data_IF_236045049044
#
_entry.id   IF_236045049044
#
_cell.length_a   1.000
_cell.length_b   1.000
_cell.length_c   1.000
_cell.angle_alpha   90.00
_cell.angle_beta   90.00
_cell.angle_gamma   90.00
#
_symmetry.space_group_name_H-M   'P 1'
#
loop_
_entity.id
_entity.type
_entity.pdbx_description
1 polymer ?
#
# COMPACT_ATOMS: atom_id res chain seq x y z
N UNK A 1 -2.77 -9.02 44.84
CA UNK A 1 -1.63 -10.12 44.02
C UNK A 1 -2.48 -10.60 42.95
N UNK A 2 -1.87 -9.81 42.26
CA UNK A 2 -2.43 -10.77 40.66
C UNK A 2 -1.10 -11.27 39.99
N UNK A 3 -1.54 -12.73 39.67
CA UNK A 3 0.01 -13.41 39.71
C UNK A 3 0.08 -12.95 37.91
N UNK A 4 1.49 -12.28 37.92
CA UNK A 4 2.25 -12.59 36.28
C UNK A 4 1.88 -13.95 35.83
N UNK A 5 0.67 -14.07 35.11
CA UNK A 5 0.85 -14.82 34.22
C UNK A 5 1.70 -14.78 32.93
N UNK A 6 3.04 -15.64 33.14
CA UNK A 6 4.20 -15.73 31.94
C UNK A 6 3.43 -16.06 30.69
N UNK A 7 3.32 -15.29 29.64
CA UNK A 7 2.61 -15.98 28.61
C UNK A 7 3.15 -17.31 27.71
N UNK A 8 2.21 -18.29 27.62
CA UNK A 8 2.90 -19.55 27.09
C UNK A 8 3.87 -19.31 26.05
N UNK A 9 5.28 -19.86 26.35
CA UNK A 9 6.67 -19.77 25.76
C UNK A 9 6.04 -20.33 24.38
N UNK A 10 5.04 -21.40 23.74
CA UNK A 10 5.18 -21.90 22.82
C UNK A 10 4.32 -20.96 21.63
N UNK A 11 3.45 -20.57 22.70
CA UNK A 11 2.78 -19.23 21.99
C UNK A 11 3.21 -18.39 21.49
N UNK A 12 3.91 -17.71 22.26
CA UNK A 12 5.11 -16.81 22.23
C UNK A 12 5.63 -16.15 20.44
N UNK A 13 6.48 -17.80 20.78
CA UNK A 13 7.12 -18.37 19.25
C UNK A 13 6.78 -18.82 18.48
N UNK A 14 5.10 -19.10 18.75
CA UNK A 14 4.61 -19.19 17.23
C UNK A 14 3.52 -18.00 16.37
N UNK A 15 3.45 -17.26 17.52
CA UNK A 15 2.79 -15.40 17.15
C UNK A 15 4.77 -14.71 16.50
N UNK A 16 5.72 -14.97 17.39
CA UNK A 16 6.93 -14.52 16.68
C UNK A 16 7.00 -15.09 15.13
N UNK A 17 7.01 -16.24 15.00
CA UNK A 17 6.91 -16.94 13.64
C UNK A 17 5.77 -16.33 12.62
N UNK A 18 4.70 -16.20 12.53
CA UNK A 18 3.44 -15.49 11.84
C UNK A 18 4.18 -14.25 11.72
N UNK A 19 4.55 -13.09 12.56
CA UNK A 19 5.04 -12.26 12.41
C UNK A 19 6.07 -12.13 11.55
N UNK A 20 7.19 -12.89 11.24
CA UNK A 20 7.89 -12.63 9.90
C UNK A 20 7.29 -13.01 8.87
N UNK A 21 6.37 -13.82 8.39
CA UNK A 21 5.69 -13.77 7.40
C UNK A 21 4.83 -12.34 7.11
N UNK A 22 4.19 -12.00 8.23
CA UNK A 22 3.59 -10.52 7.83
C UNK A 22 4.38 -9.79 7.64
N UNK A 23 5.83 -9.43 8.34
CA UNK A 23 6.34 -8.13 8.53
C UNK A 23 7.18 -8.42 6.61
N UNK A 24 7.70 -9.31 6.74
CA UNK A 24 8.45 -9.51 5.19
C UNK A 24 7.62 -9.26 4.00
N UNK A 25 6.34 -10.43 3.96
CA UNK A 25 5.84 -9.99 3.02
C UNK A 25 5.03 -8.26 2.59
N UNK A 26 4.78 -7.64 3.50
CA UNK A 26 3.97 -6.29 3.38
C UNK A 26 5.47 -5.59 3.07
N UNK A 27 6.59 -5.57 3.36
CA UNK A 27 7.41 -4.88 3.10
C UNK A 27 8.03 -5.35 1.64
N UNK A 28 7.83 -6.27 1.20
CA UNK A 28 8.39 -6.93 -0.20
C UNK A 28 7.36 -6.25 -1.57
N UNK A 29 6.25 -6.36 -0.88
CA UNK A 29 4.82 -6.16 -1.72
C UNK A 29 4.99 -4.75 -1.98
N UNK A 30 5.47 -3.95 -0.95
CA UNK A 30 5.82 -2.60 -1.85
C UNK A 30 6.96 -2.19 -2.56
N UNK A 31 8.01 -2.76 -2.47
CA UNK A 31 8.93 -2.80 -3.30
C UNK A 31 8.58 -3.40 -4.44
N UNK A 32 7.92 -4.29 -4.57
CA UNK A 32 7.62 -5.19 -5.81
C UNK A 32 6.12 -4.20 -6.74
N UNK A 33 5.37 -3.55 -6.04
CA UNK A 33 4.73 -2.15 -6.31
C UNK A 33 5.32 -1.16 -7.13
N UNK A 34 6.29 -0.50 -6.22
CA UNK A 34 7.29 0.18 -6.65
C UNK A 34 7.94 -0.36 -8.13
N UNK A 35 8.76 -1.16 -7.87
CA UNK A 35 9.21 -1.82 -9.35
C UNK A 35 8.54 -1.83 -10.44
N UNK A 36 7.15 -2.57 -10.79
CA UNK A 36 5.47 -3.09 -11.17
C UNK A 36 5.41 -1.59 -12.16
N UNK A 37 5.35 -0.47 -10.67
CA UNK A 37 4.94 0.77 -11.53
C UNK A 37 6.05 1.30 -12.14
N UNK A 38 7.18 1.66 -11.45
CA UNK A 38 7.92 2.22 -12.68
C UNK A 38 8.68 1.25 -13.78
N UNK A 39 8.36 0.57 -14.16
CA UNK A 39 8.60 -0.33 -15.44
C UNK A 39 7.49 0.12 -16.46
N UNK A 40 5.95 -0.23 -15.79
CA UNK A 40 4.81 0.54 -16.32
C UNK A 40 5.14 1.79 -16.88
N UNK A 41 5.62 2.60 -16.35
CA UNK A 41 5.74 4.06 -16.85
C UNK A 41 7.01 4.50 -17.82
N UNK A 42 7.25 3.24 -18.41
CA UNK A 42 8.58 3.08 -19.17
C UNK A 42 10.04 3.82 -18.36
N UNK A 43 10.33 3.51 -17.03
CA UNK A 43 11.61 3.69 -16.22
C UNK A 43 12.07 1.93 -16.22
N UNK A 44 13.23 2.34 -15.15
CA UNK A 44 14.01 1.54 -14.23
C UNK A 44 13.32 0.83 -13.19
N UNK A 45 12.68 -0.84 -13.54
CA UNK A 45 12.16 -1.22 -12.20
C UNK A 45 12.87 -1.15 -10.85
N UNK A 46 14.85 -0.91 -10.68
CA UNK A 46 15.56 -1.34 -10.15
C UNK A 46 15.18 0.03 -9.38
N UNK A 47 15.07 1.22 -9.97
CA UNK A 47 14.91 2.24 -9.39
C UNK A 47 13.57 2.64 -8.99
N UNK A 48 12.57 2.17 -9.53
CA UNK A 48 11.09 2.28 -8.73
C UNK A 48 11.44 0.91 -7.40
N UNK A 49 11.97 0.54 -7.66
CA UNK A 49 12.12 -0.61 -6.02
C UNK A 49 12.96 0.46 -5.00
N UNK A 50 13.60 1.00 -5.67
CA UNK A 50 14.46 1.98 -4.52
C UNK A 50 13.93 3.48 -4.04
N UNK A 51 13.28 3.49 -5.31
CA UNK A 51 12.60 4.52 -4.64
C UNK A 51 11.33 4.10 -3.65
N UNK A 52 10.87 2.78 -3.61
CA UNK A 52 9.90 2.54 -2.71
C UNK A 52 10.55 2.15 -1.82
N UNK A 53 11.74 1.69 -1.63
CA UNK A 53 12.22 1.33 -0.04
C UNK A 53 12.09 2.64 1.18
N UNK A 54 12.29 3.97 0.39
CA UNK A 54 12.20 5.15 1.26
C UNK A 54 10.94 5.15 1.67
N UNK A 55 9.67 4.57 1.46
CA UNK A 55 8.44 4.32 2.37
C UNK A 55 8.92 3.26 3.20
N UNK A 56 10.19 2.37 3.62
CA UNK A 56 10.23 1.23 4.29
C UNK A 56 11.16 1.47 5.42
N UNK A 57 12.12 2.12 5.08
CA UNK A 57 13.28 2.58 5.63
C UNK A 57 12.86 3.12 6.73
N UNK A 58 13.47 2.78 8.08
CA UNK A 58 13.59 3.51 9.19
C UNK A 58 14.44 4.49 8.93
N UNK A 59 13.66 5.94 9.81
CA UNK A 59 14.12 6.95 10.27
C UNK A 59 14.32 7.43 11.53
N UNK A 60 14.34 6.67 12.45
CA UNK A 60 14.75 6.75 13.96
C UNK A 60 16.45 7.19 13.83
N UNK A 61 16.55 8.34 14.75
CA UNK A 61 18.08 8.92 14.61
C UNK A 61 18.75 7.96 15.94
N UNK A 62 17.36 7.51 17.10
CA UNK A 62 18.19 6.48 18.30
C UNK A 62 18.30 5.19 17.59
N UNK A 63 17.68 4.26 16.91
CA UNK A 63 18.31 3.27 16.26
C UNK A 63 19.54 2.67 15.88
N UNK A 64 19.93 2.25 17.17
CA UNK A 64 21.51 1.66 17.23
C UNK A 64 21.36 0.02 16.36
N UNK A 65 20.60 -0.26 15.73
CA UNK A 65 20.79 -1.62 15.19
C UNK A 65 19.56 -1.71 14.19
N UNK A 66 19.61 -2.52 12.61
CA UNK A 66 18.91 -2.75 11.34
C UNK A 66 19.14 -1.58 10.68
N UNK A 67 18.53 -1.46 9.42
CA UNK A 67 18.06 -0.24 8.33
C UNK A 67 17.53 0.86 8.67
N UNK A 68 18.66 1.83 9.16
CA UNK A 68 17.83 3.30 9.57
C UNK A 68 18.45 4.42 9.14
N UNK A 69 17.96 5.41 8.78
CA UNK A 69 18.66 6.47 7.82
C UNK A 69 19.58 7.45 8.91
N UNK A 70 19.44 7.39 10.17
CA UNK A 70 19.73 8.09 11.29
C UNK A 70 19.02 9.63 10.97
N UNK A 71 18.19 10.02 10.55
CA UNK A 71 17.77 11.19 10.53
C UNK A 71 16.16 11.07 10.22
N UNK A 72 15.59 12.06 11.68
CA UNK A 72 13.94 12.20 11.37
C UNK A 72 13.09 13.58 10.84
N UNK A 73 14.31 14.31 10.02
CA UNK A 73 13.73 15.40 9.23
C UNK A 73 14.47 15.99 8.05
N UNK A 74 14.07 16.35 6.80
CA UNK A 74 14.70 16.70 6.03
C UNK A 74 14.04 17.94 4.97
N UNK A 75 15.35 19.29 5.09
CA UNK A 75 15.14 19.93 5.14
C UNK A 75 13.71 20.82 5.82
N UNK A 76 13.67 20.98 7.49
CA UNK A 76 12.48 20.87 7.98
C UNK A 76 11.29 20.81 8.39
N UNK A 77 11.08 19.58 7.01
CA UNK A 77 10.01 18.59 6.78
C UNK A 77 10.24 17.45 7.38
N UNK A 78 9.01 16.85 8.58
CA UNK A 78 9.10 15.50 9.06
C UNK A 78 9.15 14.45 8.14
N UNK A 79 9.96 13.32 8.22
CA UNK A 79 10.27 12.17 7.42
C UNK A 79 8.87 11.22 8.41
N UNK A 80 7.68 10.77 7.41
CA UNK A 80 6.61 9.73 7.35
C UNK A 80 6.41 8.64 6.43
N UNK A 81 7.29 7.67 6.54
CA UNK A 81 7.57 6.90 5.66
C UNK A 81 6.03 5.87 5.73
N UNK A 82 5.20 6.07 6.77
CA UNK A 82 4.27 5.08 7.15
C UNK A 82 3.53 5.01 5.18
N UNK A 83 3.30 3.55 4.95
CA UNK A 83 2.48 2.62 4.66
C UNK A 83 2.18 3.33 3.20
N UNK A 84 2.03 4.78 3.27
CA UNK A 84 1.12 5.45 1.91
C UNK A 84 1.64 4.11 0.50
N UNK A 85 1.30 3.19 -0.35
CA UNK A 85 1.39 2.45 -1.51
C UNK A 85 0.82 3.75 -2.06
N UNK A 86 0.24 4.62 -2.28
CA UNK A 86 -0.25 5.80 -3.10
C UNK A 86 1.16 6.67 -3.03
N UNK A 87 1.59 7.00 -1.90
CA UNK A 87 3.29 7.59 -2.11
C UNK A 87 4.03 6.85 -2.91
N UNK A 88 3.96 5.68 -3.28
CA UNK A 88 5.58 4.79 -3.47
C UNK A 88 4.32 4.74 -4.89
N UNK A 89 3.46 4.39 -5.68
CA UNK A 89 3.11 4.65 -7.19
C UNK A 89 3.36 6.14 -7.60
N UNK A 90 2.87 6.71 -6.78
CA UNK A 90 3.46 8.67 -7.18
C UNK A 90 4.73 8.56 -7.41
N UNK A 91 5.60 8.63 -6.80
CA UNK A 91 6.96 8.31 -6.34
C UNK A 91 7.77 7.38 -7.46
N UNK A 92 7.37 6.51 -7.57
CA UNK A 92 7.77 5.36 -8.80
C UNK A 92 7.34 5.47 -10.58
N UNK A 93 5.82 6.52 -10.41
CA UNK A 93 5.46 7.00 -11.58
C UNK A 93 6.37 8.33 -12.07
N UNK A 94 6.25 9.26 -11.17
CA UNK A 94 7.20 10.16 -11.05
C UNK A 94 8.20 9.82 -11.46
N UNK A 95 8.75 9.33 -10.65
CA UNK A 95 10.32 8.62 -11.05
C UNK A 95 10.23 8.05 -12.26
N UNK A 96 9.72 7.10 -12.98
CA UNK A 96 9.85 7.04 -14.43
C UNK A 96 9.67 7.89 -15.62
N UNK A 97 8.82 9.38 -14.94
CA UNK A 97 9.17 10.34 -15.86
C UNK A 97 10.27 11.40 -15.51
N UNK A 98 10.87 11.27 -14.27
CA UNK A 98 12.47 11.59 -14.27
C UNK A 98 13.00 11.61 -14.78
N UNK A 99 13.23 10.03 -14.62
CA UNK A 99 14.34 9.07 -15.26
C UNK A 99 14.58 8.70 -16.71
N UNK A 100 13.62 9.49 -17.75
CA UNK A 100 13.61 9.62 -18.39
C UNK A 100 13.89 10.70 -18.86
N UNK A 101 13.82 11.93 -18.35
CA UNK A 101 14.37 13.13 -18.52
C UNK A 101 15.72 13.60 -18.61
N UNK A 102 16.19 12.95 -17.42
CA UNK A 102 17.41 12.99 -16.93
C UNK A 102 18.28 11.97 -18.10
N UNK A 103 17.61 10.64 -18.20
CA UNK A 103 18.43 10.02 -19.80
C UNK A 103 18.35 10.92 -21.31
N UNK A 104 17.83 12.03 -21.25
CA UNK A 104 17.80 12.78 -22.66
C UNK A 104 19.33 13.67 -22.68
N UNK A 105 19.39 13.70 -21.52
CA UNK A 105 20.41 14.94 -21.46
C UNK A 105 22.11 14.05 -20.73
N UNK A 106 22.24 13.26 -20.03
CA UNK A 106 22.88 11.89 -20.08
C UNK A 106 23.97 11.76 -21.27
N UNK A 107 25.40 11.92 -20.95
CA UNK A 107 26.71 11.19 -22.32
C UNK A 107 26.43 9.32 -22.17
N UNK A 108 26.15 8.94 -23.32
CA UNK A 108 25.99 7.41 -23.32
C UNK A 108 27.03 6.85 -22.62
N UNK A 109 27.94 7.07 -22.47
CA UNK A 109 29.24 6.34 -21.86
C UNK A 109 28.58 6.65 -19.74
N UNK A 110 27.81 7.48 -19.75
CA UNK A 110 28.02 7.42 -18.39
C UNK A 110 26.34 7.48 -17.90
N UNK A 111 25.59 7.42 -19.02
CA UNK A 111 23.71 6.81 -18.78
C UNK A 111 23.67 5.98 -17.92
N UNK A 112 24.23 4.88 -17.61
CA UNK A 112 23.98 3.48 -17.26
C UNK A 112 23.91 3.82 -15.71
N UNK A 113 25.48 4.48 -14.84
CA UNK A 113 24.76 4.83 -13.87
C UNK A 113 24.37 6.24 -13.26
N UNK A 114 24.71 7.55 -14.12
CA UNK A 114 24.84 8.93 -13.25
C UNK A 114 23.06 8.86 -13.42
N UNK A 115 22.25 8.02 -14.81
CA UNK A 115 21.05 8.84 -14.81
C UNK A 115 20.17 7.68 -13.73
N UNK A 116 20.60 6.77 -13.11
CA UNK A 116 19.95 6.07 -11.94
C UNK A 116 20.34 6.77 -10.77
N UNK A 117 21.81 7.13 -10.63
CA UNK A 117 22.40 8.33 -9.42
C UNK A 117 21.50 9.49 -9.26
N UNK A 118 21.58 10.49 -10.14
CA UNK A 118 20.88 11.95 -10.22
C UNK A 118 18.92 11.74 -10.58
N UNK A 119 18.60 10.18 -11.44
CA UNK A 119 17.22 10.47 -10.62
C UNK A 119 16.81 9.87 -9.38
N UNK A 120 17.49 8.96 -8.82
CA UNK A 120 17.49 8.68 -7.52
C UNK A 120 17.42 10.20 -6.54
N UNK A 121 18.53 10.89 -6.71
CA UNK A 121 18.96 11.92 -5.89
C UNK A 121 17.46 13.12 -5.87
N UNK A 122 17.40 13.06 -6.94
CA UNK A 122 16.23 13.95 -7.23
C UNK A 122 14.70 13.67 -6.46
N UNK A 123 14.50 12.20 -6.76
CA UNK A 123 13.36 11.65 -6.15
C UNK A 123 13.22 11.41 -4.46
N UNK A 124 14.25 10.93 -4.50
CA UNK A 124 14.69 11.46 -2.94
C UNK A 124 14.48 12.45 -1.89
N UNK A 125 14.83 13.91 -2.64
CA UNK A 125 14.45 14.81 -2.42
C UNK A 125 12.92 15.10 -2.61
N UNK A 126 12.39 14.96 -3.42
CA UNK A 126 10.80 15.23 -3.55
C UNK A 126 9.74 14.27 -2.93
N UNK A 127 10.68 13.18 -2.49
CA UNK A 127 9.34 11.92 -1.82
C UNK A 127 9.66 12.57 -0.21
N UNK A 128 10.97 13.38 0.57
CA UNK A 128 10.88 13.86 1.39
C UNK A 128 9.72 15.47 1.88
N UNK A 129 10.22 16.07 0.79
CA UNK A 129 9.68 17.31 0.86
C UNK A 129 8.12 17.61 0.22
N UNK A 130 7.61 16.88 -0.24
CA UNK A 130 6.64 16.50 -1.00
C UNK A 130 5.48 15.74 -1.09
N UNK A 131 5.91 14.73 -1.05
CA UNK A 131 5.32 13.31 -1.34
C UNK A 131 4.54 13.01 0.07
N UNK A 132 5.65 12.58 0.86
CA UNK A 132 5.53 12.01 2.31
C UNK A 132 4.72 13.08 2.92
N UNK A 133 4.74 14.57 3.49
CA UNK A 133 3.64 15.78 3.87
C UNK A 133 2.46 16.01 3.20
N UNK A 134 2.36 15.45 1.91
CA UNK A 134 0.95 15.33 1.13
C UNK A 134 -0.07 13.93 1.98
N UNK A 135 0.92 12.72 2.05
CA UNK A 135 0.24 11.93 3.07
C UNK A 135 -0.33 11.84 4.13
N UNK A 136 0.78 12.45 5.04
CA UNK A 136 0.19 13.21 6.18
C UNK A 136 -0.83 14.06 6.63
N UNK A 137 -1.16 14.70 5.66
CA UNK A 137 -1.97 15.97 4.91
C UNK A 137 -3.10 14.85 5.35
N UNK A 138 -3.32 13.92 4.18
CA UNK A 138 -4.46 12.60 3.66
C UNK A 138 -4.47 12.42 4.96
N UNK A 139 -4.05 11.72 5.64
CA UNK A 139 -3.89 10.89 6.93
C UNK A 139 -4.90 11.54 8.05
N UNK A 140 -4.43 13.10 8.57
CA UNK A 140 -4.79 13.83 9.43
C UNK A 140 -6.29 13.78 8.96
N UNK A 141 -6.96 13.95 7.54
CA UNK A 141 -8.42 14.80 7.27
C UNK A 141 -8.87 12.99 7.38
N UNK A 142 -8.05 11.82 6.90
CA UNK A 142 -9.22 10.31 7.28
C UNK A 142 -9.25 10.34 8.79
N UNK A 143 -8.09 10.57 9.26
CA UNK A 143 -8.29 10.56 10.63
C UNK A 143 -9.53 11.34 11.78
N UNK A 144 -9.80 12.31 10.63
CA UNK A 144 -10.79 13.48 11.67
C UNK A 144 -12.19 12.84 10.97
N UNK A 145 -11.97 12.17 9.53
CA UNK A 145 -13.29 12.01 9.14
C UNK A 145 -14.27 10.61 9.97
N UNK A 146 -12.80 9.73 10.28
CA UNK A 146 -12.83 8.73 11.75
C UNK A 146 -13.77 8.83 12.88
N UNK A 147 -13.18 9.87 13.27
CA UNK A 147 -13.38 10.11 14.51
C UNK A 147 -15.27 10.76 14.47
N UNK A 148 -15.26 11.40 13.66
CA UNK A 148 -16.49 12.08 13.78
C UNK A 148 -17.72 11.06 12.87
N UNK A 149 -17.42 10.54 11.59
CA UNK A 149 -18.95 9.68 11.06
C UNK A 149 -19.10 8.07 11.71
N UNK A 150 -18.10 8.04 12.60
CA UNK A 150 -18.30 6.61 13.20
C UNK A 150 -20.13 6.41 14.45
N UNK A 151 -20.36 7.29 15.03
CA UNK A 151 -21.35 7.33 15.45
C UNK A 151 -22.85 7.04 14.92
N UNK A 152 -22.67 7.09 13.95
CA UNK A 152 -23.98 6.91 13.13
C UNK A 152 -24.05 5.89 11.96
N UNK A 153 -24.92 4.83 11.58
CA UNK A 153 -25.33 3.86 10.65
C UNK A 153 -24.63 4.67 9.36
N UNK A 154 -25.29 6.02 8.93
CA UNK A 154 -24.57 6.22 7.73
C UNK A 154 -23.24 7.12 7.34
N UNK A 155 -22.90 7.93 8.63
CA UNK A 155 -21.09 7.60 8.33
C UNK A 155 -20.50 6.87 8.17
N UNK A 156 -21.10 5.36 9.27
CA UNK A 156 -20.37 4.01 9.26
C UNK A 156 -20.20 3.45 8.04
N UNK A 157 -21.31 4.00 6.86
CA UNK A 157 -21.37 3.15 5.36
C UNK A 157 -20.69 4.26 4.62
N UNK A 158 -20.50 5.54 5.12
CA UNK A 158 -19.72 6.35 4.04
C UNK A 158 -18.34 5.80 4.39
N UNK A 159 -17.45 5.42 5.77
CA UNK A 159 -16.75 5.45 6.11
C UNK A 159 -15.92 3.60 5.49
N UNK A 160 -17.41 2.83 5.61
CA UNK A 160 -17.14 1.39 4.87
C UNK A 160 -16.79 1.72 3.88
N UNK A 161 -16.63 2.61 2.74
CA UNK A 161 -16.88 2.77 1.48
C UNK A 161 -15.48 3.40 1.08
N UNK A 162 -15.05 4.24 1.55
CA UNK A 162 -13.83 5.18 2.02
C UNK A 162 -12.91 4.45 2.69
N UNK A 163 -12.82 3.74 3.31
CA UNK A 163 -11.63 2.34 3.78
C UNK A 163 -11.74 1.20 3.07
N UNK A 164 -12.58 0.94 1.65
CA UNK A 164 -12.27 0.12 0.79
C UNK A 164 -11.31 0.57 -0.30
N UNK A 165 -11.45 2.30 -0.62
CA UNK A 165 -10.98 2.43 -1.77
C UNK A 165 -9.12 2.80 -0.63
N UNK A 166 -9.21 3.12 0.55
CA UNK A 166 -7.83 3.01 1.48
C UNK A 166 -7.02 1.70 1.20
N UNK A 167 -7.96 0.76 0.57
CA UNK A 167 -7.51 -0.82 1.27
C UNK A 167 -6.77 -0.78 -0.28
N UNK A 168 -7.70 -0.39 -1.14
CA UNK A 168 -7.26 -0.55 -3.15
C UNK A 168 -5.68 -0.07 -3.08
N UNK A 169 -5.80 1.36 -2.16
CA UNK A 169 -4.78 2.00 -2.52
C UNK A 169 -3.49 2.30 -1.54
N UNK A 170 -3.87 0.94 -0.21
CA UNK A 170 -2.32 0.83 1.00
C UNK A 170 -2.53 1.99 2.18
N UNK A 171 -3.08 3.16 2.07
CA UNK A 171 -3.14 4.06 2.48
C UNK A 171 -3.70 3.87 3.92
N UNK A 172 -4.68 2.49 4.08
CA UNK A 172 -5.20 1.83 5.22
C UNK A 172 -3.98 1.38 6.68
N UNK A 173 -3.12 1.20 5.97
CA UNK A 173 -1.79 0.93 6.65
C UNK A 173 -1.18 1.87 7.74
N UNK A 174 -1.56 3.12 7.29
CA UNK A 174 -1.53 4.27 8.04
C UNK A 174 -2.19 4.46 9.34
N UNK A 175 -3.50 3.80 9.17
CA UNK A 175 -4.55 3.87 10.40
C UNK A 175 -4.10 3.29 11.80
N UNK A 176 -2.87 2.41 11.74
CA UNK A 176 -2.47 1.97 13.42
C UNK A 176 -2.55 2.70 14.29
N UNK A 177 -2.07 4.28 13.87
CA UNK A 177 -2.62 5.14 15.23
C UNK A 177 -4.18 5.61 15.47
N UNK A 178 -4.96 6.22 14.58
CA UNK A 178 -5.79 5.66 14.51
C UNK A 178 -6.99 4.57 14.99
N UNK A 179 -6.56 3.38 15.04
CA UNK A 179 -7.01 1.92 15.42
C UNK A 179 -7.01 2.29 17.32
N UNK A 180 -5.09 3.04 17.64
CA UNK A 180 -5.11 2.56 18.96
C UNK A 180 -6.02 4.22 19.71
N UNK A 181 -6.18 4.77 19.00
CA UNK A 181 -6.85 6.19 19.53
C UNK A 181 -8.43 6.12 19.55
N UNK A 182 -8.51 4.89 18.61
CA UNK A 182 -10.41 4.42 19.40
C UNK A 182 -9.96 3.37 20.56
N UNK A 183 -9.56 2.62 20.56
CA UNK A 183 -8.85 1.82 21.36
C UNK A 183 -9.28 2.82 22.70
N UNK A 184 -8.18 3.71 22.88
CA UNK A 184 -7.90 4.43 24.08
C UNK A 184 -9.44 5.11 24.51
N UNK A 185 -9.89 5.65 23.49
CA UNK A 185 -11.45 6.52 23.74
C UNK A 185 -12.34 5.85 23.80
N UNK A 186 -12.16 4.44 23.09
CA UNK A 186 -13.62 3.86 23.77
C UNK A 186 -13.93 2.36 24.38
N UNK A 187 -12.44 2.04 24.23
CA UNK A 187 -12.63 0.61 24.37
C UNK A 187 -12.53 -0.46 23.76
N UNK A 188 -12.53 -0.31 22.59
CA UNK A 188 -12.89 -1.18 21.17
C UNK A 188 -12.36 -0.21 20.05
N UNK A 189 -11.97 -0.73 19.02
CA UNK A 189 -11.21 -0.68 17.58
C UNK A 189 -13.40 -0.54 16.82
N UNK A 190 -14.06 0.64 16.82
CA UNK A 190 -15.35 0.08 15.86
C UNK A 190 -15.17 0.28 14.41
N UNK A 191 -13.47 0.81 13.76
CA UNK A 191 -13.51 0.40 12.48
C UNK A 191 -13.06 -1.27 11.86
N UNK A 192 -12.79 -2.04 13.00
CA UNK A 192 -12.78 -2.99 12.83
C UNK A 192 -14.07 -4.30 11.92
N UNK A 193 -15.55 -3.91 12.97
CA UNK A 193 -16.42 -4.34 12.44
C UNK A 193 -17.03 -3.64 11.16
N UNK A 194 -16.90 -2.37 10.74
CA UNK A 194 -17.21 -1.34 10.04
C UNK A 194 -16.62 -2.35 8.56
N UNK A 195 -15.63 -2.50 8.48
CA UNK A 195 -14.63 -3.13 7.68
C UNK A 195 -14.95 -4.59 7.10
N UNK A 196 -15.23 -4.89 8.64
CA UNK A 196 -16.12 -6.90 7.92
C UNK A 196 -17.34 -6.40 7.73
N UNK A 197 -18.13 -5.48 7.71
CA UNK A 197 -19.55 -5.49 7.13
C UNK A 197 -18.94 -4.82 5.47
N UNK A 198 -17.98 -4.23 5.05
CA UNK A 198 -17.56 -3.15 4.10
C UNK A 198 -17.28 -4.96 3.28
N UNK A 199 -16.57 -5.91 3.75
CA UNK A 199 -15.79 -6.74 2.61
C UNK A 199 -17.02 -8.13 2.59
N UNK A 200 -18.36 -8.14 3.60
CA UNK A 200 -18.89 -8.88 3.47
C UNK A 200 -20.30 -8.01 2.25
N UNK A 201 -20.14 -7.19 2.33
CA UNK A 201 -20.81 -6.25 1.00
C UNK A 201 -20.07 -6.72 -0.42
N UNK A 202 -18.64 -6.65 -0.17
CA UNK A 202 -17.89 -6.75 -1.33
C UNK A 202 -18.68 -8.59 -2.08
N UNK A 203 -18.38 -9.52 -0.75
CA UNK A 203 -18.97 -10.77 -1.15
C UNK A 203 -19.87 -11.23 -1.64
N UNK A 204 -20.79 -10.15 -0.93
CA UNK A 204 -22.42 -10.42 -1.31
C UNK A 204 -22.97 -9.44 -2.98
N UNK A 205 -22.23 -8.77 -3.50
CA UNK A 205 -22.06 -8.20 -4.49
C UNK A 205 -21.68 -9.24 -5.38
N UNK A 206 -20.07 -9.23 -5.55
CA UNK A 206 -20.16 -10.76 -6.17
C UNK A 206 -20.42 -11.75 -6.19
N UNK A 207 -21.33 -12.35 -5.56
CA UNK A 207 -22.01 -13.76 -5.12
C UNK A 207 -23.41 -13.63 -6.43
N UNK A 208 -24.23 -12.10 -5.83
CA UNK A 208 -25.31 -11.44 -6.96
C UNK A 208 -24.71 -11.38 -8.40
N UNK A 209 -23.74 -11.15 -8.57
CA UNK A 209 -23.44 -10.90 -9.97
C UNK A 209 -23.05 -12.29 -10.85
N UNK A 210 -22.54 -13.07 -9.73
CA UNK A 210 -22.62 -14.69 -10.15
C UNK A 210 -23.77 -15.20 -10.60
N UNK A 211 -24.68 -15.10 -9.54
CA UNK A 211 -26.02 -15.83 -9.85
C UNK A 211 -26.73 -14.60 -10.98
N UNK A 212 -26.54 -13.69 -11.30
CA UNK A 212 -26.88 -13.00 -12.36
C UNK A 212 -26.59 -13.48 -13.92
N UNK A 213 -25.16 -13.88 -13.88
CA UNK A 213 -24.43 -14.61 -14.67
C UNK A 213 -24.61 -15.69 -15.03
N UNK A 214 -25.08 -16.58 -14.16
CA UNK A 214 -25.48 -17.14 -14.36
C UNK A 214 -27.19 -17.60 -15.19
N UNK A 215 -27.74 -16.64 -14.59
CA UNK A 215 -29.20 -16.71 -15.42
C UNK A 215 -29.07 -16.25 -16.56
N UNK A 216 -27.96 -15.35 -16.81
CA UNK A 216 -28.14 -14.50 -18.31
C UNK A 216 -27.04 -16.33 -19.43
N UNK A 217 -26.87 -16.68 -18.80
CA UNK A 217 -26.06 -17.93 -19.52
C UNK A 217 -26.35 -19.26 -20.16
N UNK A 218 -27.55 -18.81 -19.24
CA UNK A 218 -28.70 -19.98 -19.42
C UNK A 218 -29.58 -19.69 -20.56
N UNK A 219 -29.82 -18.55 -21.27
CA UNK A 219 -30.53 -18.04 -22.70
C UNK A 219 -29.34 -18.09 -24.25
N UNK A 220 -27.93 -18.06 -23.80
CA UNK A 220 -27.68 -18.01 -24.68
C UNK A 220 -26.01 -18.83 -24.97
N UNK A 221 -26.65 -19.96 -26.05
CA UNK A 221 -25.82 -21.25 -26.62
C UNK A 221 -24.43 -20.73 -27.07
N UNK A 222 -24.33 -19.80 -28.00
CA UNK A 222 -23.40 -19.40 -28.57
C UNK A 222 -21.88 -19.06 -28.16
N UNK A 223 -22.05 -19.13 -26.84
CA UNK A 223 -20.44 -18.68 -26.07
C UNK A 223 -20.11 -20.16 -25.81
N UNK A 224 -20.31 -21.42 -25.84
CA UNK A 224 -20.05 -22.31 -25.47
C UNK A 224 -18.77 -23.21 -26.89
N UNK A 225 -18.82 -22.50 -27.98
CA UNK A 225 -18.02 -22.49 -29.23
C UNK A 225 -16.80 -21.71 -29.49
N UNK A 226 -16.87 -20.66 -28.26
CA UNK A 226 -15.47 -19.54 -28.33
C UNK A 226 -14.80 -19.93 -27.09
N UNK A 227 -15.38 -20.43 -26.33
CA UNK A 227 -14.37 -21.24 -24.94
C UNK A 227 -13.67 -22.82 -24.94
N UNK A 228 -14.15 -23.44 -26.15
CA UNK A 228 -13.64 -24.51 -27.05
C UNK A 228 -12.30 -23.89 -27.69
N UNK A 229 -12.50 -22.90 -28.44
CA UNK A 229 -11.48 -22.46 -29.52
C UNK A 229 -10.22 -21.79 -28.58
N UNK A 230 -10.89 -20.93 -27.54
CA UNK A 230 -9.46 -20.46 -26.29
C UNK A 230 -8.96 -21.44 -26.39
N UNK A 231 -9.86 -22.74 -25.39
CA UNK A 231 -8.52 -23.66 -24.29
C UNK A 231 -7.87 -24.93 -25.45
N UNK A 232 -8.60 -25.19 -26.70
CA UNK A 232 -7.70 -25.63 -27.48
C UNK A 232 -6.26 -25.32 -28.37
N UNK A 233 -6.55 -23.59 -27.82
CA UNK A 233 -4.84 -23.27 -28.67
C UNK A 233 -5.11 -22.88 -30.00
N UNK A 234 -6.47 -23.12 -30.60
CA UNK A 234 -6.56 -22.73 -32.26
C UNK A 234 -7.03 -21.08 -32.30
N UNK A 235 -6.48 -20.55 -32.04
CA UNK A 235 -6.36 -19.39 -32.14
C UNK A 235 -4.90 -18.39 -32.61
N UNK A 236 -4.85 -19.55 -33.31
CA UNK A 236 -3.09 -18.99 -33.99
C UNK A 236 -3.53 -17.54 -35.10
N UNK A 237 -2.49 -17.22 -35.45
CA UNK A 237 -2.17 -15.93 -35.56
C UNK A 237 -2.28 -14.54 -35.71
#
# INVERSE_FOLDING_TARGET
MLENAHPNASLVALIGYMKVFSKGMFTFLSILIGYNAQKAFGGSGVNGAIIASLFVLGYNPEATSGFYAGISTFFGHGIDPRGNIIGVLIAAILGAWVERQVRRVMPANLDMILTSAVTLMIMGAVTFTVIMPIGGWLFTGMSWLFLHLNGNPFGSAVLAGLFLLAVMFGVHQGFVPVYFALVDAQGFNSLFPILAMAGAGQVGAALALFWRRSAIRCCEPRLKGRLFRASSGLASR
#
